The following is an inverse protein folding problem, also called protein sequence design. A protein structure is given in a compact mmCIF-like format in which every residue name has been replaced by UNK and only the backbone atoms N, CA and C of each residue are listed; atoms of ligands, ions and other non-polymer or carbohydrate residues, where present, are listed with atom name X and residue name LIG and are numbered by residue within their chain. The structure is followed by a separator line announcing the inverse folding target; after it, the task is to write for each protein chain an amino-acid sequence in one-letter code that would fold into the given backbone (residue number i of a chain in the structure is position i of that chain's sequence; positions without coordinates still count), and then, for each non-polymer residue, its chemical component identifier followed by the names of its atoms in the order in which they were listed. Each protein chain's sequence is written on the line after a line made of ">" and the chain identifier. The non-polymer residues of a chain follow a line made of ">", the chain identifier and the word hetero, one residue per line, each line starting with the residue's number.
data_IF_805851445710
#
_entry.id   IF_805851445710
#
_cell.length_a   1.000
_cell.length_b   1.000
_cell.length_c   1.000
_cell.angle_alpha   90.00
_cell.angle_beta   90.00
_cell.angle_gamma   90.00
#
_symmetry.space_group_name_H-M   'P 1'
#
loop_
_entity.id
_entity.type
_entity.pdbx_description
1 polymer ?
#
# COMPACT_ATOMS: atom_id res chain seq x y z
N UNK A 1 21.51 -15.32 0.87
CA UNK A 1 20.46 -15.80 -0.33
C UNK A 1 21.44 -14.70 -1.32
N UNK A 2 21.64 -14.89 -2.70
CA UNK A 2 22.37 -13.69 -3.59
C UNK A 2 20.88 -13.24 -4.22
N UNK A 3 20.74 -11.91 -4.63
CA UNK A 3 19.49 -11.49 -5.51
C UNK A 3 20.46 -11.92 -7.01
N UNK A 4 19.13 -11.79 -8.19
CA UNK A 4 19.31 -12.39 -9.14
C UNK A 4 20.23 -11.34 -9.62
N UNK A 5 21.13 -11.13 -10.45
CA UNK A 5 21.64 -10.72 -11.31
C UNK A 5 21.31 -9.63 -12.00
N UNK A 6 20.54 -9.98 -13.20
CA UNK A 6 19.75 -9.51 -13.57
C UNK A 6 18.61 -7.69 -13.43
N UNK A 7 18.41 -8.36 -11.61
CA UNK A 7 17.73 -7.56 -11.37
C UNK A 7 18.93 -6.47 -11.11
N UNK A 8 19.97 -6.77 -9.97
CA UNK A 8 21.12 -5.72 -9.70
C UNK A 8 21.21 -4.89 -10.98
N UNK A 9 21.01 -5.72 -12.09
CA UNK A 9 21.76 -4.55 -13.52
C UNK A 9 20.65 -3.58 -13.38
N UNK A 10 19.18 -4.05 -13.57
CA UNK A 10 18.07 -2.95 -13.51
C UNK A 10 18.31 -1.98 -12.58
N UNK A 11 19.43 -2.15 -11.28
CA UNK A 11 19.35 -0.93 -10.50
C UNK A 11 20.25 0.19 -11.14
N UNK A 12 21.47 -0.52 -11.44
CA UNK A 12 22.52 0.44 -12.09
C UNK A 12 21.99 1.63 -12.82
N UNK A 13 22.75 2.81 -12.05
CA UNK A 13 22.41 4.13 -12.43
C UNK A 13 20.86 4.93 -12.03
N UNK A 14 20.47 4.40 -10.84
CA UNK A 14 19.65 4.60 -10.23
C UNK A 14 20.47 5.67 -9.15
N UNK A 15 19.70 6.74 -8.88
CA UNK A 15 20.29 7.84 -8.14
C UNK A 15 20.08 7.15 -6.63
N UNK A 16 21.32 7.27 -5.78
CA UNK A 16 20.94 7.13 -4.68
C UNK A 16 21.22 5.33 -4.51
N UNK A 17 21.02 4.53 -5.22
CA UNK A 17 21.90 3.49 -5.19
C UNK A 17 23.35 2.79 -4.80
N UNK A 18 23.33 2.22 -3.90
CA UNK A 18 24.29 1.60 -3.47
C UNK A 18 24.02 0.03 -3.01
N UNK A 19 24.76 -0.74 -4.23
CA UNK A 19 24.89 -2.10 -3.99
C UNK A 19 25.36 -3.06 -3.24
N UNK A 20 26.16 -2.58 -2.82
CA UNK A 20 27.20 -3.12 -1.19
C UNK A 20 26.32 -2.88 -0.34
N UNK A 21 25.23 -1.83 0.10
CA UNK A 21 24.50 -1.37 1.18
C UNK A 21 23.32 -1.89 1.11
N UNK A 22 22.53 -2.19 -0.69
CA UNK A 22 21.64 -2.72 -0.43
C UNK A 22 21.97 -4.51 -0.57
N UNK A 23 22.64 -5.42 -0.89
CA UNK A 23 22.60 -6.45 -0.74
C UNK A 23 22.86 -6.56 0.34
N UNK A 24 23.81 -6.13 1.57
CA UNK A 24 23.77 -6.26 3.12
C UNK A 24 22.90 -6.36 3.71
N UNK A 25 21.63 -5.55 3.51
CA UNK A 25 20.33 -5.38 3.71
C UNK A 25 19.15 -6.33 3.32
N UNK A 26 19.67 -6.63 2.04
CA UNK A 26 19.22 -8.44 2.18
C UNK A 26 19.59 -9.71 2.77
N UNK A 27 20.82 -9.68 2.81
CA UNK A 27 21.47 -10.87 3.50
C UNK A 27 20.83 -10.59 5.16
N UNK A 28 21.28 -9.42 5.65
CA UNK A 28 20.93 -9.50 6.91
C UNK A 28 19.61 -10.43 7.46
N UNK A 29 18.66 -10.52 6.78
CA UNK A 29 17.41 -10.98 7.01
C UNK A 29 16.79 -10.07 8.20
N UNK A 30 17.13 -8.80 7.98
CA UNK A 30 15.95 -8.05 9.76
C UNK A 30 15.13 -7.66 8.62
N UNK A 31 13.99 -7.88 8.99
CA UNK A 31 12.47 -7.15 8.96
C UNK A 31 11.82 -5.61 10.03
N UNK A 32 12.13 -4.95 9.11
CA UNK A 32 11.58 -3.91 9.91
C UNK A 32 9.57 -3.97 10.55
N UNK A 33 9.27 -4.13 11.43
CA UNK A 33 7.86 -4.30 11.57
C UNK A 33 7.18 -2.77 11.63
N UNK A 34 6.07 -2.73 11.18
CA UNK A 34 5.48 -1.14 11.44
C UNK A 34 4.04 -1.30 11.26
N UNK A 35 3.39 0.11 12.16
CA UNK A 35 2.15 -0.33 12.00
C UNK A 35 1.51 1.23 11.98
N UNK A 36 0.59 1.60 11.59
CA UNK A 36 -0.44 2.70 11.28
C UNK A 36 -1.94 2.70 12.20
N UNK A 37 -1.64 3.44 13.06
CA UNK A 37 -2.68 3.82 14.17
C UNK A 37 -4.26 4.45 13.33
N UNK A 38 -4.95 3.64 13.66
CA UNK A 38 -6.57 4.53 13.85
C UNK A 38 -6.62 5.42 14.65
N UNK A 39 -6.71 6.92 13.61
CA UNK A 39 -6.95 8.30 14.97
C UNK A 39 -8.44 8.26 15.07
N UNK A 40 -9.89 7.51 14.50
CA UNK A 40 -10.84 7.05 14.34
C UNK A 40 -11.25 6.37 15.58
N UNK A 41 -10.28 5.02 16.35
CA UNK A 41 -10.08 4.00 17.08
C UNK A 41 -9.27 4.56 18.71
N UNK A 42 -10.03 4.39 19.65
CA UNK A 42 -8.99 4.61 20.87
C UNK A 42 -9.00 3.27 21.69
N UNK A 43 -7.87 3.01 21.49
CA UNK A 43 -7.26 1.85 22.17
C UNK A 43 -7.40 1.83 23.73
N UNK A 44 -7.64 0.47 24.19
CA UNK A 44 -8.34 0.91 25.46
C UNK A 44 -6.67 0.76 26.71
N UNK A 45 -5.25 1.07 25.87
CA UNK A 45 -4.11 0.71 26.55
C UNK A 45 -3.19 1.32 25.29
N UNK A 46 -1.90 1.80 25.81
CA UNK A 46 -1.02 1.62 25.24
C UNK A 46 -0.88 1.01 24.39
N UNK A 47 -0.71 1.12 22.66
CA UNK A 47 -0.97 -0.01 22.10
C UNK A 47 0.38 -0.99 21.89
N UNK A 48 1.58 -0.78 22.16
CA UNK A 48 2.84 -0.98 22.50
C UNK A 48 3.78 -0.06 23.13
N UNK A 49 4.30 -0.64 24.24
CA UNK A 49 4.92 0.01 25.01
C UNK A 49 6.29 0.69 24.07
N UNK A 50 7.10 0.51 23.27
CA UNK A 50 8.05 1.02 22.56
C UNK A 50 7.77 1.19 21.49
N UNK A 51 7.96 2.33 20.57
CA UNK A 51 7.36 2.58 19.27
C UNK A 51 7.89 4.10 19.09
N UNK A 52 8.69 3.86 18.23
CA UNK A 52 9.28 4.90 16.90
C UNK A 52 8.23 5.53 16.32
N UNK A 53 8.49 7.18 15.46
CA UNK A 53 7.50 7.52 14.89
C UNK A 53 8.13 6.98 13.56
N UNK A 54 7.15 7.10 12.39
CA UNK A 54 7.46 6.44 11.06
C UNK A 54 7.19 8.33 10.78
N UNK A 55 8.73 8.95 9.96
CA UNK A 55 9.08 10.35 9.44
C UNK A 55 7.75 10.96 8.61
N UNK A 56 7.48 10.22 8.25
CA UNK A 56 6.37 10.44 7.04
C UNK A 56 5.16 10.33 6.87
N UNK A 57 4.59 9.65 7.81
CA UNK A 57 3.24 9.26 8.54
C UNK A 57 3.30 9.47 9.81
N UNK A 58 2.04 10.70 9.81
CA UNK A 58 1.81 11.08 11.48
C UNK A 58 1.14 10.02 12.19
N UNK A 59 0.57 9.06 11.46
CA UNK A 59 -0.10 7.64 11.93
C UNK A 59 0.72 6.69 11.80
N UNK A 60 2.05 6.64 11.61
CA UNK A 60 2.83 5.15 11.42
C UNK A 60 4.05 5.31 12.61
N UNK A 61 4.06 3.88 13.25
CA UNK A 61 4.81 3.84 13.69
C UNK A 61 5.56 2.69 14.29
N UNK A 62 7.18 2.60 14.41
CA UNK A 62 8.20 1.57 14.16
C UNK A 62 7.91 0.46 15.47
N UNK A 63 7.55 -0.85 15.41
CA UNK A 63 8.01 -1.47 16.40
C UNK A 63 9.28 -2.01 16.84
N UNK A 64 9.46 -2.42 17.78
CA UNK A 64 10.83 -3.03 18.54
C UNK A 64 11.24 -4.17 17.99
N UNK A 65 10.06 -4.72 18.09
CA UNK A 65 9.70 -6.53 17.95
C UNK A 65 8.33 -6.45 17.07
N UNK A 66 8.07 -7.47 16.59
CA UNK A 66 7.20 -7.90 15.78
C UNK A 66 6.10 -9.22 16.92
N UNK A 67 4.68 -8.62 17.04
CA UNK A 67 4.05 -9.55 18.34
C UNK A 67 2.90 -9.87 17.11
N UNK A 68 2.59 -11.05 18.19
CA UNK A 68 1.63 -12.10 17.79
C UNK A 68 -0.10 -11.29 16.98
N UNK A 69 0.25 -10.32 16.02
CA UNK A 69 -1.21 -10.04 15.65
C UNK A 69 -2.31 -10.62 15.55
N UNK A 70 -2.24 -11.49 15.21
CA UNK A 70 -3.46 -12.31 15.40
C UNK A 70 -4.16 -12.33 16.62
N UNK A 71 -3.52 -12.61 17.71
CA UNK A 71 -3.59 -12.59 19.08
C UNK A 71 -3.87 -11.54 19.59
N UNK A 72 -4.21 -10.73 19.39
CA UNK A 72 -4.22 -8.74 19.61
C UNK A 72 -5.73 -8.58 19.05
N UNK A 73 -6.53 -8.23 20.38
CA UNK A 73 -7.77 -7.68 19.70
C UNK A 73 -7.82 -6.08 19.14
N UNK A 74 -7.06 -5.56 19.32
CA UNK A 74 -7.00 -3.68 18.94
C UNK A 74 -7.15 -4.52 17.23
N UNK A 75 -5.97 -5.65 17.02
CA UNK A 75 -5.79 -5.86 15.42
C UNK A 75 -7.31 -6.27 14.90
N UNK A 76 -7.77 -6.80 15.78
CA UNK A 76 -9.10 -7.25 15.41
C UNK A 76 -10.33 -6.33 15.25
N UNK A 77 -10.08 -5.18 16.13
CA UNK A 77 -10.97 -4.22 16.21
C UNK A 77 -10.89 -2.97 15.32
N UNK A 78 -9.37 -3.24 14.24
CA UNK A 78 -8.87 -2.44 13.63
C UNK A 78 -9.03 -1.42 14.20
N UNK A 79 -7.82 -1.00 15.13
CA UNK A 79 -7.45 -0.04 16.14
C UNK A 79 -6.17 0.42 15.53
N UNK A 80 -5.34 -0.41 14.44
CA UNK A 80 -4.06 -0.19 14.39
C UNK A 80 -4.09 -1.30 12.45
N UNK A 81 -3.86 -0.59 11.43
CA UNK A 81 -3.23 -1.78 10.65
C UNK A 81 -1.69 -1.93 10.32
N UNK A 82 -1.56 -3.32 10.08
CA UNK A 82 0.05 -3.91 9.72
C UNK A 82 0.21 -3.80 8.59
N UNK A 83 1.46 -2.57 8.40
CA UNK A 83 1.87 -1.96 7.23
C UNK A 83 3.07 -1.73 6.97
N UNK A 84 4.16 -1.90 6.12
CA UNK A 84 5.15 -1.64 5.64
C UNK A 84 5.27 0.11 5.55
N UNK A 85 6.20 0.82 6.49
CA UNK A 85 6.74 1.78 6.60
C UNK A 85 6.81 2.47 5.28
N UNK A 86 7.43 1.90 4.48
CA UNK A 86 7.81 2.30 2.71
C UNK A 86 6.80 2.31 2.22
N UNK A 87 5.12 1.49 2.47
CA UNK A 87 3.93 2.41 1.57
C UNK A 87 3.21 3.36 2.57
N UNK A 88 3.47 3.36 3.31
CA UNK A 88 2.64 4.59 4.27
C UNK A 88 3.79 5.72 3.80
N UNK A 89 4.63 5.93 3.02
CA UNK A 89 5.10 7.26 2.22
C UNK A 89 4.28 7.69 1.36
N UNK A 90 3.10 7.80 1.13
CA UNK A 90 1.94 7.75 0.29
C UNK A 90 1.35 9.01 0.90
N UNK A 91 1.28 8.80 2.23
CA UNK A 91 1.19 10.03 2.96
C UNK A 91 1.63 11.64 2.59
N UNK A 92 3.08 11.55 2.72
CA UNK A 92 3.85 12.22 2.75
C UNK A 92 3.62 12.87 0.93
N UNK A 93 3.55 12.01 -0.17
CA UNK A 93 3.07 11.71 -1.53
C UNK A 93 1.93 13.01 -1.42
N UNK A 94 0.95 12.78 -0.66
CA UNK A 94 -0.41 13.28 -1.08
C UNK A 94 -0.18 14.39 -0.35
N UNK A 95 0.36 14.59 0.66
CA UNK A 95 0.73 16.25 1.59
C UNK A 95 1.15 16.82 0.86
N UNK A 96 2.38 16.47 -0.14
CA UNK A 96 2.96 17.48 -1.33
C UNK A 96 2.36 17.30 -2.56
N UNK A 97 1.47 16.91 -2.60
CA UNK A 97 0.79 17.10 -4.27
C UNK A 97 -0.84 17.70 -4.23
N UNK A 98 -1.54 16.93 -3.05
CA UNK A 98 -2.56 17.30 -2.56
C UNK A 98 -2.90 18.23 -1.67
N UNK A 99 -2.37 18.21 -0.71
CA UNK A 99 -2.56 19.34 0.19
C UNK A 99 -3.71 18.74 1.38
N UNK A 100 -4.15 19.89 2.25
CA UNK A 100 -5.42 19.90 2.63
C UNK A 100 -7.00 20.28 2.26
N UNK A 101 -7.02 20.04 0.75
CA UNK A 101 -8.05 20.22 -0.10
C UNK A 101 -9.05 19.27 0.40
N UNK A 102 -10.65 19.41 0.67
CA UNK A 102 -11.53 18.96 1.44
C UNK A 102 -12.65 18.69 0.27
N UNK A 103 -13.30 17.63 0.32
CA UNK A 103 -14.63 17.00 -0.51
C UNK A 103 -14.19 16.52 -1.51
N UNK A 104 -12.62 16.05 -1.49
CA UNK A 104 -12.51 15.36 -3.23
C UNK A 104 -12.51 13.82 -3.26
N UNK A 105 -13.12 13.58 -4.11
CA UNK A 105 -13.33 11.97 -5.00
C UNK A 105 -12.05 11.34 -5.12
N UNK A 106 -11.72 9.88 -4.62
CA UNK A 106 -10.26 9.47 -4.59
C UNK A 106 -10.81 8.26 -5.16
N UNK A 107 -9.64 7.20 -5.67
CA UNK A 107 -9.82 6.31 -6.36
C UNK A 107 -9.21 5.35 -5.92
N UNK A 108 -8.95 4.15 -5.08
CA UNK A 108 -7.61 3.53 -4.96
C UNK A 108 -7.98 2.24 -5.92
N UNK A 109 -7.52 2.37 -7.52
CA UNK A 109 -7.96 1.56 -8.39
C UNK A 109 -7.27 -0.13 -8.16
N UNK A 110 -6.56 -0.33 -7.27
CA UNK A 110 -5.83 -1.64 -6.95
C UNK A 110 -5.69 -1.91 -5.73
N UNK A 111 -6.38 -1.54 -5.05
CA UNK A 111 -6.98 -1.76 -3.47
C UNK A 111 -6.63 -3.08 -2.65
N UNK A 112 -6.68 -3.85 -2.82
CA UNK A 112 -6.31 -4.82 -1.42
C UNK A 112 -5.51 -5.36 -1.62
N UNK A 113 -4.95 -5.28 -0.27
CA UNK A 113 -5.59 -5.92 0.88
C UNK A 113 -6.70 -4.57 1.56
N UNK A 114 -6.04 -3.29 0.99
CA UNK A 114 -6.77 -2.52 1.69
C UNK A 114 -5.60 -1.35 2.67
N UNK A 115 -4.65 -1.82 2.49
CA UNK A 115 -3.88 -0.72 3.53
C UNK A 115 -3.24 0.51 3.17
N UNK A 116 -3.47 0.87 1.69
CA UNK A 116 -3.40 2.11 1.12
C UNK A 116 -4.95 3.06 1.50
N UNK A 117 -5.87 1.78 1.26
CA UNK A 117 -7.62 2.37 1.41
C UNK A 117 -7.39 2.76 2.42
N UNK A 118 -7.10 2.29 3.68
CA UNK A 118 -7.64 2.68 5.17
C UNK A 118 -6.86 3.82 5.53
N UNK A 119 -5.58 3.60 4.44
CA UNK A 119 -4.58 5.50 4.65
C UNK A 119 -5.58 6.08 3.83
N UNK A 120 -5.83 6.08 2.84
CA UNK A 120 -6.72 7.12 2.38
C UNK A 120 -7.83 8.05 2.80
N UNK A 121 -8.68 6.90 3.25
CA UNK A 121 -9.45 7.00 3.97
C UNK A 121 -9.62 7.85 5.43
N UNK A 122 -8.33 7.81 5.97
CA UNK A 122 -7.57 8.66 7.01
C UNK A 122 -7.62 9.97 6.58
N UNK A 123 -6.85 9.81 5.50
CA UNK A 123 -6.90 11.05 4.71
C UNK A 123 -7.16 12.57 4.46
N UNK A 124 -8.30 11.68 3.46
CA UNK A 124 -9.05 12.39 3.16
C UNK A 124 -10.88 12.23 3.78
N UNK A 125 -10.76 12.05 4.97
CA UNK A 125 -11.79 12.25 6.01
C UNK A 125 -13.34 12.94 5.75
N UNK A 126 -13.12 14.37 4.91
CA UNK A 126 -14.20 14.69 4.41
C UNK A 126 -14.39 14.35 2.67
N UNK A 127 -13.99 13.26 2.56
CA UNK A 127 -13.71 13.03 0.92
C UNK A 127 -14.65 11.66 0.43
N UNK A 128 -14.65 11.31 -0.15
CA UNK A 128 -15.44 9.88 -0.92
C UNK A 128 -13.83 8.80 -1.17
N UNK A 129 -13.67 7.95 -0.91
CA UNK A 129 -12.83 7.05 -0.98
C UNK A 129 -13.81 6.08 -1.93
N UNK A 130 -13.05 5.40 -3.08
CA UNK A 130 -13.79 4.29 -3.75
C UNK A 130 -12.61 3.25 -3.46
N UNK A 131 -12.92 2.03 -3.30
CA UNK A 131 -11.46 1.46 -3.22
C UNK A 131 -11.76 0.07 -4.27
N UNK A 132 -11.41 -0.32 -5.45
CA UNK A 132 -11.68 -0.92 -6.50
C UNK A 132 -10.69 -2.29 -6.82
N UNK A 133 -11.15 -3.15 -6.40
CA UNK A 133 -10.03 -4.56 -7.03
C UNK A 133 -10.86 -5.82 -8.00
N UNK A 134 -10.06 -5.94 -8.96
CA UNK A 134 -10.75 -7.03 -9.84
C UNK A 134 -11.05 -8.54 -9.86
N UNK A 135 -10.25 -8.61 -8.50
CA UNK A 135 -9.93 -10.19 -8.11
C UNK A 135 -11.14 -10.53 -7.30
N UNK A 136 -12.02 -11.05 -7.20
CA UNK A 136 -13.07 -10.98 -6.07
C UNK A 136 -12.92 -11.78 -5.52
N UNK A 137 -11.76 -12.86 -5.28
CA UNK A 137 -11.19 -13.22 -3.72
C UNK A 137 -10.52 -12.28 -3.16
N UNK A 138 -9.80 -11.47 -3.91
CA UNK A 138 -8.86 -10.28 -2.88
C UNK A 138 -9.71 -9.29 -2.43
N UNK A 139 -11.06 -9.08 -3.13
CA UNK A 139 -12.07 -8.12 -2.68
C UNK A 139 -12.62 -7.97 -1.38
N UNK A 140 -12.70 -9.71 -1.46
CA UNK A 140 -13.47 -10.04 -0.18
C UNK A 140 -12.75 -9.77 0.73
N UNK A 141 -11.24 -9.76 1.07
CA UNK A 141 -10.39 -9.74 2.04
C UNK A 141 -10.05 -7.76 1.98
N UNK A 142 -10.33 -6.70 1.31
CA UNK A 142 -10.55 -5.89 0.96
C UNK A 142 -12.01 -5.09 1.97
N UNK A 143 -13.19 -5.59 1.46
CA UNK A 143 -13.93 -5.29 2.29
C UNK A 143 -13.78 -5.83 4.07
N UNK A 144 -13.46 -6.85 4.31
CA UNK A 144 -13.07 -7.00 5.79
C UNK A 144 -12.30 -6.04 6.45
N UNK A 145 -11.36 -5.94 5.80
CA UNK A 145 -9.93 -5.19 5.95
C UNK A 145 -10.50 -3.26 6.25
N UNK A 146 -11.68 -2.53 5.09
CA UNK A 146 -11.81 -1.55 5.29
C UNK A 146 -13.46 -1.46 6.06
N UNK A 147 -13.96 -2.92 6.19
CA UNK A 147 -15.38 -3.22 7.82
C UNK A 147 -14.28 -2.94 8.99
N UNK A 148 -13.25 -3.59 8.87
CA UNK A 148 -12.22 -3.35 10.54
C UNK A 148 -11.68 -1.88 10.91
N UNK A 149 -11.51 -1.41 9.81
CA UNK A 149 -11.08 0.39 10.04
C UNK A 149 -11.94 0.67 10.19
N UNK A 150 -13.19 0.89 9.58
CA UNK A 150 -14.42 1.60 10.14
C UNK A 150 -14.55 2.90 9.84
N UNK A 151 -14.38 3.51 8.48
CA UNK A 151 -14.62 4.54 7.63
C UNK A 151 -15.53 4.85 6.92
N UNK A 152 -16.42 5.74 7.61
CA UNK A 152 -17.56 5.82 7.17
C UNK A 152 -17.66 6.57 5.30
N UNK A 153 -16.38 6.73 4.53
CA UNK A 153 -16.27 8.13 3.85
C UNK A 153 -15.98 6.97 2.87
N UNK A 154 -16.26 5.46 2.50
CA UNK A 154 -15.49 4.28 1.75
C UNK A 154 -16.26 3.45 0.93
N UNK A 155 -16.10 3.64 -0.42
CA UNK A 155 -17.12 2.31 -0.93
C UNK A 155 -16.07 1.34 -1.68
N UNK A 156 -16.36 0.02 -1.82
CA UNK A 156 -15.50 -1.15 -2.16
C UNK A 156 -16.08 -1.69 -3.33
N UNK A 157 -15.41 -1.80 -4.61
CA UNK A 157 -15.78 -2.09 -5.58
C UNK A 157 -15.67 -3.27 -5.89
N UNK A 158 -15.83 -3.84 -6.94
CA UNK A 158 -15.05 -5.22 -7.66
C UNK A 158 -15.12 -4.75 -8.80
N UNK A 159 -14.58 -4.17 -10.16
CA UNK A 159 -14.72 -4.52 -11.22
C UNK A 159 -13.09 -4.18 -12.19
N UNK A 160 -13.25 -4.27 -13.25
CA UNK A 160 -12.46 -4.43 -14.33
C UNK A 160 -11.59 -2.79 -14.54
N UNK A 161 -10.79 -2.02 -14.84
CA UNK A 161 -10.41 -0.72 -14.77
C UNK A 161 -10.95 0.02 -15.57
N UNK A 162 -11.53 -0.95 -16.97
CA UNK A 162 -11.91 -0.40 -18.03
C UNK A 162 -13.28 0.38 -17.91
N UNK A 163 -14.20 0.03 -16.61
CA UNK A 163 -15.71 0.22 -16.50
C UNK A 163 -15.67 1.32 -16.04
N UNK A 164 -14.88 1.79 -15.20
CA UNK A 164 -14.64 3.53 -14.75
C UNK A 164 -14.09 4.52 -15.97
N UNK A 165 -14.30 3.94 -16.98
CA UNK A 165 -14.52 5.01 -18.15
C UNK A 165 -15.87 5.28 -18.76
N UNK A 166 -17.27 4.68 -17.84
CA UNK A 166 -18.45 5.53 -17.34
C UNK A 166 -18.57 6.50 -16.61
N UNK A 167 -17.73 6.75 -15.70
CA UNK A 167 -17.20 7.69 -14.99
C UNK A 167 -16.55 9.01 -15.11
N UNK A 168 -16.19 9.33 -16.29
CA UNK A 168 -15.10 10.83 -16.91
C UNK A 168 -14.95 11.25 -15.94
N UNK A 169 -14.10 11.48 -15.62
CA UNK A 169 -14.00 13.12 -14.85
C UNK A 169 -14.23 13.19 -13.59
N UNK A 170 -14.67 11.70 -12.87
CA UNK A 170 -15.35 11.92 -11.55
C UNK A 170 -14.49 12.26 -10.66
N UNK A 171 -12.65 11.49 -10.71
CA UNK A 171 -12.14 11.43 -8.94
C UNK A 171 -11.19 12.35 -9.21
N UNK A 172 -11.03 13.14 -8.47
CA UNK A 172 -9.48 14.29 -8.33
C UNK A 172 -8.34 13.42 -7.94
N UNK A 173 -8.60 12.42 -7.29
CA UNK A 173 -7.02 11.86 -7.26
C UNK A 173 -6.98 10.33 -7.21
N UNK A 174 -6.63 9.79 -8.36
CA UNK A 174 -6.27 8.38 -8.12
C UNK A 174 -5.20 7.94 -7.86
N UNK A 175 -4.68 6.39 -7.23
CA UNK A 175 -3.61 5.91 -6.97
C UNK A 175 -3.75 4.69 -7.59
N UNK A 176 -2.95 4.15 -7.56
CA UNK A 176 -2.65 2.71 -9.00
C UNK A 176 -1.22 2.42 -8.29
N UNK A 177 -1.64 1.25 -7.49
CA UNK A 177 -0.50 0.39 -6.70
C UNK A 177 -0.93 -1.01 -7.84
N UNK A 178 -0.61 -0.80 -8.81
CA UNK A 178 -0.58 -1.93 -9.74
C UNK A 178 -0.01 -3.25 -9.48
N UNK A 179 -0.36 -4.38 -9.91
CA UNK A 179 0.25 -5.30 -9.78
C UNK A 179 1.48 -5.22 -10.56
N UNK A 180 2.95 -6.22 -9.94
CA UNK A 180 4.12 -5.47 -10.28
C UNK A 180 4.71 -7.30 -10.44
N UNK A 181 6.46 -7.05 -10.68
CA UNK A 181 6.90 -8.53 -10.31
C UNK A 181 7.56 -8.93 -9.21
N UNK A 182 7.12 -8.56 -8.16
CA UNK A 182 7.05 -9.06 -6.90
C UNK A 182 8.33 -8.77 -5.67
N UNK A 183 9.30 -7.40 -6.64
CA UNK A 183 11.08 -8.15 -6.48
C UNK A 183 11.19 -7.18 -4.75
N UNK A 184 9.81 -6.62 -4.50
CA UNK A 184 10.03 -5.70 -3.35
C UNK A 184 9.75 -6.76 -2.17
N UNK A 185 9.20 -7.93 -2.21
CA UNK A 185 9.12 -9.00 -1.56
C UNK A 185 10.62 -9.54 -1.28
N UNK A 186 11.83 -9.82 -1.96
CA UNK A 186 13.11 -11.14 -1.69
C UNK A 186 13.62 -10.57 -0.31
N UNK A 187 12.98 -9.37 0.19
CA UNK A 187 13.77 -10.09 1.51
C UNK A 187 12.99 -11.08 2.73
N UNK A 188 11.34 -10.39 2.34
CA UNK A 188 10.05 -10.95 3.07
C UNK A 188 10.28 -12.26 3.17
N UNK A 189 10.25 -12.63 1.73
CA UNK A 189 9.65 -14.13 0.99
C UNK A 189 10.79 -14.68 -0.02
N UNK A 190 11.84 -15.13 0.60
CA UNK A 190 12.45 -15.82 -0.48
C UNK A 190 12.41 -16.15 -1.28
N UNK A 191 11.49 -17.07 -1.42
CA UNK A 191 10.59 -17.86 -3.10
C UNK A 191 10.89 -16.82 -3.45
N UNK A 192 9.68 -15.51 -3.65
CA UNK A 192 9.88 -14.61 -4.88
C UNK A 192 10.59 -14.50 -6.16
N UNK A 193 11.71 -14.69 -5.40
CA UNK A 193 13.54 -14.79 -6.46
C UNK A 193 13.08 -15.92 -7.45
N UNK A 194 12.68 -17.21 -6.83
CA UNK A 194 12.36 -17.85 -7.77
C UNK A 194 11.56 -18.30 -9.15
N UNK A 195 10.73 -16.68 -8.96
CA UNK A 195 9.58 -16.45 -10.29
C UNK A 195 9.70 -15.05 -10.67
N UNK A 196 11.12 -14.97 -10.18
CA UNK A 196 11.25 -13.33 -11.05
C UNK A 196 11.93 -13.60 -12.25
N UNK A 197 11.47 -12.77 -13.35
CA UNK A 197 12.33 -12.24 -14.55
C UNK A 197 12.21 -11.27 -14.89
N UNK A 198 13.08 -10.78 -16.34
CA UNK A 198 13.13 -9.91 -17.04
C UNK A 198 11.63 -10.10 -17.72
N UNK A 199 11.12 -11.02 -18.43
CA UNK A 199 10.00 -11.40 -18.66
C UNK A 199 8.46 -11.06 -18.20
N UNK A 200 8.70 -11.58 -16.63
CA UNK A 200 7.96 -11.08 -15.79
C UNK A 200 7.62 -9.87 -15.59
N UNK A 201 8.73 -8.97 -15.58
CA UNK A 201 9.01 -7.67 -15.25
C UNK A 201 8.54 -6.88 -16.55
N UNK A 202 8.69 -7.21 -17.91
CA UNK A 202 8.08 -7.00 -19.00
C UNK A 202 6.36 -7.49 -19.33
N UNK A 203 6.27 -8.38 -18.75
CA UNK A 203 4.44 -8.54 -18.94
C UNK A 203 4.38 -7.11 -17.81
N UNK A 204 4.46 -7.37 -16.10
CA UNK A 204 3.64 -6.32 -15.26
C UNK A 204 3.74 -5.02 -15.88
N UNK A 205 4.67 -4.52 -16.40
CA UNK A 205 4.87 -3.24 -17.31
C UNK A 205 3.58 -2.95 -18.23
N UNK A 206 3.60 -3.88 -19.13
CA UNK A 206 2.67 -4.24 -20.12
C UNK A 206 0.99 -4.57 -19.19
N UNK A 207 1.29 -4.76 -18.39
CA UNK A 207 -0.27 -5.06 -17.69
C UNK A 207 -0.75 -3.70 -17.11
N UNK A 208 0.36 -2.53 -16.24
CA UNK A 208 0.31 -1.67 -15.76
C UNK A 208 -0.02 -0.41 -16.23
N UNK A 209 0.84 -0.99 -17.87
CA UNK A 209 0.16 0.51 -19.04
C UNK A 209 -1.27 0.30 -19.10
N UNK A 210 -1.66 -0.87 -19.48
CA UNK A 210 -3.27 -1.30 -19.70
C UNK A 210 -4.25 -0.71 -18.17
N UNK A 211 -3.73 -0.78 -17.27
CA UNK A 211 -4.74 -0.82 -16.28
C UNK A 211 -4.89 0.85 -16.45
N UNK A 212 -3.66 1.47 -16.04
CA UNK A 212 -3.63 3.06 -15.88
C UNK A 212 -4.51 3.58 -17.62
N UNK A 213 -4.19 3.37 -18.23
CA UNK A 213 -4.67 3.71 -19.49
C UNK A 213 -6.22 3.82 -19.75
N UNK A 214 -7.07 2.66 -19.24
CA UNK A 214 -8.64 2.30 -18.98
C UNK A 214 -8.63 3.32 -18.08
N UNK A 215 -8.05 3.70 -16.79
CA UNK A 215 -8.75 4.28 -16.33
C UNK A 215 -8.73 5.69 -15.72
N UNK A 216 -7.68 6.36 -16.67
CA UNK A 216 -7.71 7.53 -16.67
C UNK A 216 -8.48 8.68 -17.27
N UNK A 217 -9.75 8.09 -17.97
CA UNK A 217 -10.81 8.98 -18.41
C UNK A 217 -11.34 9.39 -17.38
N UNK A 218 -11.52 8.61 -16.06
CA UNK A 218 -11.76 8.99 -14.86
C UNK A 218 -11.61 10.09 -13.79
N UNK A 219 -10.24 10.21 -13.83
CA UNK A 219 -9.61 11.32 -13.91
C UNK A 219 -10.27 12.86 -14.10
N UNK A 220 -10.29 13.89 -12.98
CA UNK A 220 -10.87 14.86 -13.41
C UNK A 220 -9.74 16.02 -14.13
#
# INVERSE_FOLDING_TARGET
>A
MSLPAPFLQTLEGVVGFDKAAFEAVHASGETVTAIRVNPNKKPNQNLFEHTSPVPWCMHGHYLEARPSFTLDPNFHAGAYYVQDASSMFLWQALTQVVGDRDGLKVLDLCAAPGGKSTLLSTYFHNGLVVSNEVIKQRASVLVENMSKWGASNTVVTNNDPVHFQSLPGFFDVMVVDAPCSGSGLFRKDPSAIEGWSLDLVALCAQRQQRILADALPALA
#
